data_IF_189132500565
#
_entry.id   IF_189132500565
#
_cell.length_a   1.000
_cell.length_b   1.000
_cell.length_c   1.000
_cell.angle_alpha   90.00
_cell.angle_beta   90.00
_cell.angle_gamma   90.00
#
_symmetry.space_group_name_H-M   'P 1'
#
loop_
_entity.id
_entity.type
_entity.pdbx_description
1 polymer ?
#
# COMPACT_ATOMS: atom_id res chain seq x y z
N UNK A 1 1.34 4.24 16.81
CA UNK A 1 1.01 3.71 15.14
C UNK A 1 2.19 3.59 14.85
N UNK A 2 3.10 3.11 14.30
CA UNK A 2 4.05 3.30 13.66
C UNK A 2 3.78 3.64 11.95
N UNK A 3 4.71 4.47 11.20
CA UNK A 3 4.05 4.58 9.88
C UNK A 3 3.55 3.23 9.18
N UNK A 4 4.48 2.03 8.97
CA UNK A 4 3.70 1.11 8.62
C UNK A 4 2.39 0.55 8.75
N UNK A 5 2.08 0.55 10.32
CA UNK A 5 0.84 0.31 11.00
C UNK A 5 -0.20 1.03 10.27
N UNK A 6 0.11 2.40 10.01
CA UNK A 6 -1.08 3.84 9.65
C UNK A 6 -1.05 3.25 8.15
N UNK A 7 0.10 3.00 7.44
CA UNK A 7 -0.39 2.89 6.18
C UNK A 7 -1.09 1.29 5.46
N UNK A 8 -0.37 0.74 6.18
CA UNK A 8 -1.19 -0.89 6.19
C UNK A 8 -2.67 -0.37 6.39
N UNK A 9 -2.94 0.41 7.58
CA UNK A 9 -4.54 0.28 7.66
C UNK A 9 -5.42 1.08 6.71
N UNK A 10 -4.65 2.25 5.88
CA UNK A 10 -5.11 3.11 4.96
C UNK A 10 -4.98 2.44 3.61
N UNK A 11 -4.11 1.52 3.47
CA UNK A 11 -3.88 0.60 2.18
C UNK A 11 -5.41 -0.82 2.63
N UNK A 12 -5.77 -0.94 3.60
CA UNK A 12 -6.47 -1.99 3.76
C UNK A 12 -8.03 -1.34 3.42
N UNK A 13 -8.16 -0.53 3.79
CA UNK A 13 -9.80 0.73 3.67
C UNK A 13 -9.17 0.79 2.19
N UNK A 14 -8.50 0.84 1.72
CA UNK A 14 -8.63 1.42 0.27
C UNK A 14 -8.97 0.08 -0.82
N UNK A 15 -8.50 -0.96 -0.04
CA UNK A 15 -8.89 -2.73 -0.89
C UNK A 15 -9.84 -2.56 -0.61
N UNK A 16 -10.43 -2.78 0.37
CA UNK A 16 -11.82 -2.50 0.86
C UNK A 16 -12.90 -1.77 0.06
N UNK A 17 -12.62 -1.08 -0.09
CA UNK A 17 -13.72 0.04 -0.89
C UNK A 17 -13.40 0.47 -2.03
N UNK A 18 -12.49 -0.39 -3.04
CA UNK A 18 -12.42 -0.67 -4.19
C UNK A 18 -13.24 -1.86 -4.53
N UNK A 19 -14.44 -1.77 -5.25
CA UNK A 19 -14.92 -3.10 -5.66
C UNK A 19 -14.00 -4.12 -6.30
N UNK A 20 -13.04 -4.04 -7.11
CA UNK A 20 -12.11 -4.48 -7.48
C UNK A 20 -10.80 -4.03 -7.78
N UNK A 21 -10.03 -3.69 -6.62
CA UNK A 21 -8.31 -3.19 -7.00
C UNK A 21 -7.48 -4.35 -7.65
N UNK A 22 -7.19 -4.31 -8.62
CA UNK A 22 -6.24 -5.09 -9.31
C UNK A 22 -5.05 -5.09 -8.52
N UNK A 23 -4.50 -5.79 -7.65
CA UNK A 23 -3.22 -5.75 -6.91
C UNK A 23 -1.93 -5.54 -7.75
N UNK A 24 -2.51 -6.07 -9.04
CA UNK A 24 -1.58 -6.15 -9.91
C UNK A 24 -1.25 -4.82 -10.79
N UNK A 25 -2.25 -3.64 -10.90
CA UNK A 25 -1.60 -2.84 -11.68
C UNK A 25 -1.11 -1.77 -10.10
N UNK A 26 -1.62 -1.93 -8.95
CA UNK A 26 -1.07 -1.17 -7.77
C UNK A 26 0.23 -1.62 -7.52
N UNK A 27 0.72 -3.03 -7.63
CA UNK A 27 2.03 -3.00 -7.48
C UNK A 27 2.83 -2.26 -8.53
N UNK A 28 2.25 -2.40 -10.00
CA UNK A 28 3.15 -1.70 -11.03
C UNK A 28 3.05 -0.07 -11.23
N UNK A 29 1.98 0.59 -9.89
CA UNK A 29 1.78 1.81 -10.25
C UNK A 29 2.59 2.05 -9.01
N UNK A 30 3.03 1.19 -7.92
CA UNK A 30 3.75 2.29 -6.82
C UNK A 30 5.68 1.45 -7.02
N UNK A 31 5.57 0.73 -8.06
CA UNK A 31 6.65 0.18 -8.26
C UNK A 31 7.54 -0.50 -7.28
N UNK A 32 6.69 -1.38 -6.79
CA UNK A 32 6.70 -2.57 -5.67
C UNK A 32 6.95 -3.87 -6.03
N UNK A 33 7.92 -5.04 -5.83
CA UNK A 33 7.39 -6.01 -5.97
C UNK A 33 5.81 -6.68 -5.14
N UNK A 34 5.20 -7.27 -5.94
CA UNK A 34 4.20 -7.71 -5.39
C UNK A 34 3.76 -8.74 -3.92
N UNK A 35 5.22 -9.40 -4.00
CA UNK A 35 5.32 -10.58 -2.66
C UNK A 35 5.70 -9.51 -1.76
N UNK A 36 6.12 -8.71 -1.92
CA UNK A 36 6.98 -7.83 -0.83
C UNK A 36 6.14 -6.77 -0.03
N UNK A 37 4.75 -6.16 -1.20
CA UNK A 37 3.65 -5.50 -0.60
C UNK A 37 2.47 -6.46 0.15
N UNK A 38 2.28 -8.08 -0.30
CA UNK A 38 1.60 -8.81 0.16
C UNK A 38 2.65 -9.11 2.06
N UNK A 39 3.25 -9.35 2.12
CA UNK A 39 4.30 -9.37 3.35
C UNK A 39 4.31 -8.45 4.09
N UNK A 40 4.26 -6.87 3.41
CA UNK A 40 4.43 -5.93 4.27
C UNK A 40 2.56 -5.84 5.07
N UNK A 41 1.77 -5.88 3.76
CA UNK A 41 0.31 -6.21 4.23
C UNK A 41 -0.11 -7.14 5.63
N UNK A 42 0.51 -8.18 5.08
CA UNK A 42 0.77 -9.26 6.20
C UNK A 42 1.58 -8.99 7.64
N UNK A 43 1.83 -8.02 7.64
CA UNK A 43 2.71 -7.48 8.86
C UNK A 43 3.88 -8.37 9.12
N UNK A 44 3.61 -8.99 7.95
CA UNK A 44 5.40 -10.31 7.92
C UNK A 44 6.14 -9.48 7.65
N UNK A 45 6.65 -8.22 7.02
CA UNK A 45 7.65 -7.18 7.38
C UNK A 45 7.20 -6.11 6.93
N UNK A 46 8.43 -5.30 7.44
CA UNK A 46 8.22 -3.49 7.32
C UNK A 46 8.92 -3.39 6.16
N UNK A 47 8.87 -2.38 6.10
CA UNK A 47 9.15 -1.49 5.10
C UNK A 47 9.98 0.10 5.83
N UNK A 48 10.94 -0.04 4.65
CA UNK A 48 11.63 1.69 4.94
C UNK A 48 11.16 2.51 4.45
N UNK A 49 11.74 3.91 4.76
CA UNK A 49 11.28 5.15 4.49
C UNK A 49 10.80 5.06 2.78
N UNK A 50 11.71 5.07 2.35
CA UNK A 50 11.65 5.07 0.51
C UNK A 50 10.35 4.55 -0.16
N UNK A 51 10.14 2.86 0.51
CA UNK A 51 8.45 2.57 0.40
C UNK A 51 7.36 2.74 0.62
N UNK A 52 8.01 3.43 1.93
CA UNK A 52 6.13 3.73 2.58
C UNK A 52 5.87 4.61 1.92
N UNK A 53 7.33 5.68 1.27
CA UNK A 53 6.50 7.29 0.74
C UNK A 53 6.05 6.87 -0.38
N UNK A 54 6.29 5.79 -1.46
CA UNK A 54 5.60 5.32 -2.67
C UNK A 54 4.30 4.88 -2.41
N UNK A 55 3.74 4.17 -1.09
CA UNK A 55 2.59 3.74 -0.59
C UNK A 55 1.40 5.00 -0.72
N UNK A 56 2.74 5.91 0.63
CA UNK A 56 1.79 7.10 0.82
C UNK A 56 1.19 8.30 -0.55
N UNK A 57 2.59 8.48 -1.28
CA UNK A 57 2.15 9.00 -2.49
C UNK A 57 0.61 8.13 -3.47
N UNK A 58 1.06 7.17 -3.50
CA UNK A 58 -0.33 5.87 -3.99
C UNK A 58 -1.57 6.42 -3.77
N UNK A 59 -1.55 6.53 -1.89
CA UNK A 59 -3.09 6.61 -1.47
C UNK A 59 -3.59 7.92 -1.31
N UNK A 60 -2.07 8.54 -1.11
CA UNK A 60 -3.02 10.36 -1.64
C UNK A 60 -3.45 11.04 -2.63
N UNK A 61 -2.98 9.69 -4.19
CA UNK A 61 -3.62 10.10 -5.27
C UNK A 61 -4.57 9.51 -5.45
N UNK A 62 -5.36 8.34 -4.68
CA UNK A 62 -6.58 8.15 -4.98
C UNK A 62 -7.29 8.52 -4.09
N UNK A 63 -7.08 9.38 -2.80
CA UNK A 63 -8.04 10.22 -1.74
C UNK A 63 -8.37 11.22 -2.37
N UNK A 64 -7.61 11.69 -3.13
CA UNK A 64 -7.95 12.89 -4.02
C UNK A 64 -8.83 12.76 -5.10
N UNK A 65 -9.22 12.26 -5.68
CA UNK A 65 -9.98 11.58 -6.77
C UNK A 65 -11.86 11.17 -6.60
#
# INVERSE_FOLDING_TARGET
MNRNDKLRTEFAEYMEGSMTPSLTKIYKKIGLTYTYIIDWQKGRKEFGSEALDKIDSFLNEYHRK
#
